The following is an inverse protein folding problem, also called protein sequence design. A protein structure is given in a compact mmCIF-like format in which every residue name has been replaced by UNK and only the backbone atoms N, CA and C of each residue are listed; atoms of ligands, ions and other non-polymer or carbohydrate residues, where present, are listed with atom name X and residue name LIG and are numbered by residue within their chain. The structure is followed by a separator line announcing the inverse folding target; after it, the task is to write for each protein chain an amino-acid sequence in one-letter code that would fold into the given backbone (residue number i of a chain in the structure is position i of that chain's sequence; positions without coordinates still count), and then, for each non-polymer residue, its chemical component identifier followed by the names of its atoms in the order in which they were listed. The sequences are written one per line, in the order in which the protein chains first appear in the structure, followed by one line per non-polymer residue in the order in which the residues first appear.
data_IF_075141665529
#
_entry.id   IF_075141665529
#
_cell.length_a   1.000
_cell.length_b   1.000
_cell.length_c   1.000
_cell.angle_alpha   90.00
_cell.angle_beta   90.00
_cell.angle_gamma   90.00
#
_symmetry.space_group_name_H-M   'P 1'
#
loop_
_entity.id
_entity.type
_entity.pdbx_description
1 polymer ?
#
# COMPACT_ATOMS: atom_id res chain seq x y z
N UNK A 1 2.99 8.07 -4.03
CA UNK A 1 2.83 8.05 -2.79
C UNK A 1 4.06 8.39 -2.05
N UNK A 2 4.77 8.90 -2.68
CA UNK A 2 6.14 9.81 -2.13
C UNK A 2 5.93 11.51 -1.89
N UNK A 3 4.69 11.62 -3.08
CA UNK A 3 4.42 13.22 -2.66
C UNK A 3 3.82 13.68 -1.43
N UNK A 4 3.05 12.56 -0.89
CA UNK A 4 2.00 12.77 0.15
C UNK A 4 2.98 13.06 1.15
N UNK A 5 3.92 11.90 1.60
CA UNK A 5 4.72 11.54 2.46
C UNK A 5 5.66 13.17 2.40
N UNK A 6 6.39 13.63 1.11
CA UNK A 6 7.25 15.08 0.93
C UNK A 6 6.18 16.18 1.91
N UNK A 7 4.47 15.74 1.51
CA UNK A 7 3.71 16.50 2.56
C UNK A 7 3.47 16.62 4.05
N UNK A 8 3.60 15.44 4.38
CA UNK A 8 3.47 14.87 6.19
C UNK A 8 4.74 15.02 6.44
N UNK A 9 6.06 15.48 5.78
CA UNK A 9 7.47 15.34 6.38
C UNK A 9 7.63 16.99 6.30
N UNK A 10 7.08 17.81 5.61
CA UNK A 10 7.25 19.16 5.20
C UNK A 10 7.09 20.22 5.99
N UNK A 11 5.69 20.03 6.92
CA UNK A 11 5.34 21.22 7.71
C UNK A 11 4.93 21.06 9.19
N UNK A 12 5.27 21.78 10.34
CA UNK A 12 4.78 21.58 11.36
C UNK A 12 3.63 22.83 10.98
N UNK A 13 2.24 21.97 10.02
CA UNK A 13 1.02 22.23 9.64
C UNK A 13 -0.19 22.13 10.84
N UNK A 14 -0.48 23.59 11.12
CA UNK A 14 -1.67 23.35 12.12
C UNK A 14 -2.76 22.43 11.30
N UNK A 15 -3.06 21.39 12.12
CA UNK A 15 -3.87 20.24 12.04
C UNK A 15 -3.27 18.67 12.45
N UNK A 16 -2.16 18.77 12.52
CA UNK A 16 -0.98 17.60 12.61
C UNK A 16 -1.76 16.58 12.83
N UNK A 17 -2.75 16.47 14.63
CA UNK A 17 -3.93 15.51 14.88
C UNK A 17 -4.67 15.16 14.32
N UNK A 18 -5.04 15.56 13.41
CA UNK A 18 -6.65 15.33 12.68
C UNK A 18 -6.09 14.38 11.01
N UNK A 19 -4.90 14.90 11.07
CA UNK A 19 -4.38 14.29 9.81
C UNK A 19 -4.16 12.89 10.13
N UNK A 20 -3.04 12.63 11.17
CA UNK A 20 -2.82 11.02 11.63
C UNK A 20 -4.05 10.42 11.74
N UNK A 21 -5.20 11.51 12.00
CA UNK A 21 -6.57 10.37 12.30
C UNK A 21 -7.45 9.66 10.74
N UNK A 22 -7.21 10.95 9.94
CA UNK A 22 -7.75 10.47 8.85
C UNK A 22 -6.73 9.46 7.98
N UNK A 23 -5.26 9.78 7.70
CA UNK A 23 -4.59 8.39 7.47
C UNK A 23 -4.55 7.45 8.05
N UNK A 24 -4.59 7.12 9.20
CA UNK A 24 -4.54 5.66 9.89
C UNK A 24 -5.72 5.22 10.02
N UNK A 25 -7.12 6.04 9.47
CA UNK A 25 -8.30 5.17 9.69
C UNK A 25 -8.64 3.93 8.45
N UNK A 26 -7.96 3.92 7.24
CA UNK A 26 -8.06 3.23 6.52
C UNK A 26 -7.55 1.60 7.11
N UNK A 27 -6.46 1.84 8.00
CA UNK A 27 -5.50 0.74 8.81
C UNK A 27 -6.21 0.29 9.46
N UNK A 28 -7.36 0.70 10.56
CA UNK A 28 -7.87 -0.18 11.49
C UNK A 28 -8.67 -0.96 11.41
N UNK A 29 -9.45 -0.87 10.19
CA UNK A 29 -10.82 -2.06 9.91
C UNK A 29 -9.89 -3.58 9.16
N UNK A 30 -10.50 -4.51 9.61
CA UNK A 30 -10.48 -5.71 9.31
C UNK A 30 -9.94 -5.97 7.76
N UNK A 31 -9.15 -6.41 6.94
CA UNK A 31 -9.32 -6.41 5.95
C UNK A 31 -10.44 -7.12 5.13
N UNK A 32 -11.21 -7.81 5.09
CA UNK A 32 -12.22 -8.47 4.94
C UNK A 32 -13.63 -7.42 5.16
N UNK A 33 -13.66 -6.52 6.22
CA UNK A 33 -14.75 -5.80 6.10
C UNK A 33 -14.15 -4.55 5.14
N UNK A 34 -13.01 -4.24 5.18
CA UNK A 34 -12.78 -3.39 3.63
C UNK A 34 -12.62 -3.74 2.42
N UNK A 35 -12.61 -4.81 2.32
CA UNK A 35 -13.25 -5.46 0.59
C UNK A 35 -14.49 -5.49 0.45
N UNK A 36 -15.57 -6.40 1.55
CA UNK A 36 -16.43 -5.81 1.18
C UNK A 36 -17.25 -4.16 1.07
N UNK A 37 -16.91 -3.50 1.78
CA UNK A 37 -16.88 -2.21 1.94
C UNK A 37 -16.82 -1.66 0.43
N UNK A 38 -15.86 -2.02 0.33
CA UNK A 38 -15.47 -1.14 -1.10
C UNK A 38 -15.72 -2.30 -2.34
N UNK A 39 -15.97 -3.60 -2.44
CA UNK A 39 -17.10 -4.05 -3.46
C UNK A 39 -18.11 -3.55 -3.83
N UNK A 40 -19.03 -3.34 -2.72
CA UNK A 40 -20.23 -2.62 -2.41
C UNK A 40 -20.04 -1.21 -3.08
N UNK A 41 -19.03 -0.64 -2.87
CA UNK A 41 -18.94 0.72 -3.50
C UNK A 41 -18.73 0.54 -4.97
N UNK A 42 -17.98 -0.40 -5.60
CA UNK A 42 -17.64 -0.51 -7.00
C UNK A 42 -18.98 -1.40 -7.33
N UNK A 43 -20.03 -1.21 -6.93
CA UNK A 43 -20.89 -2.32 -7.74
C UNK A 43 -21.73 -1.29 -9.28
N UNK A 44 -21.85 -1.54 -9.75
CA UNK A 44 -22.33 -1.70 -11.22
C UNK A 44 -23.43 -0.29 -10.91
N UNK A 45 -24.64 -0.97 -10.50
CA UNK A 45 -25.94 -0.41 -10.50
C UNK A 45 -25.84 0.66 -9.43
N UNK A 46 -25.03 0.60 -7.95
CA UNK A 46 -25.61 1.57 -6.83
C UNK A 46 -24.26 1.56 -6.26
N UNK A 47 -22.90 1.25 -6.85
CA UNK A 47 -21.56 2.07 -6.10
C UNK A 47 -21.75 2.99 -6.60
N UNK A 48 -21.20 3.83 -5.06
CA UNK A 48 -20.93 5.35 -4.84
C UNK A 48 -19.95 5.62 -5.93
N UNK A 49 -18.97 4.82 -6.31
CA UNK A 49 -18.06 5.16 -7.61
C UNK A 49 -18.85 5.43 -8.68
N UNK A 50 -19.53 4.91 -8.83
CA UNK A 50 -20.46 4.62 -10.58
C UNK A 50 -21.10 6.26 -10.00
N UNK A 51 -22.44 6.48 -9.01
CA UNK A 51 -22.63 7.60 -8.63
C UNK A 51 -21.81 8.74 -9.10
N UNK A 52 -20.89 8.53 -7.93
CA UNK A 52 -19.58 9.91 -8.32
C UNK A 52 -19.42 10.16 -10.03
N UNK A 53 -18.74 9.10 -10.54
CA UNK A 53 -18.26 9.05 -11.90
C UNK A 53 -19.69 9.31 -13.03
N UNK A 54 -20.60 9.25 -12.54
CA UNK A 54 -21.90 9.92 -13.49
C UNK A 54 -21.85 11.38 -13.36
N UNK A 55 -22.06 11.77 -11.92
CA UNK A 55 -22.23 13.06 -12.01
C UNK A 55 -21.03 13.90 -12.02
N UNK A 56 -19.57 13.51 -12.67
CA UNK A 56 -18.54 14.17 -13.37
C UNK A 56 -18.79 13.81 -14.84
N UNK A 57 -19.69 13.08 -15.66
CA UNK A 57 -20.38 13.04 -16.69
C UNK A 57 -19.48 11.95 -17.78
N UNK A 58 -18.87 10.95 -16.85
CA UNK A 58 -18.25 10.08 -16.88
C UNK A 58 -18.49 8.33 -17.26
N UNK A 59 -20.07 8.63 -17.11
CA UNK A 59 -20.13 7.18 -17.25
C UNK A 59 -20.61 6.95 -15.65
N UNK A 60 -22.13 5.56 -15.47
CA UNK A 60 -22.48 5.45 -14.31
C UNK A 60 -22.63 4.09 -14.35
N UNK A 61 -22.03 3.40 -15.02
CA UNK A 61 -22.69 1.72 -15.56
C UNK A 61 -21.28 1.05 -15.49
N UNK A 62 -20.17 1.32 -15.12
CA UNK A 62 -18.78 1.20 -14.98
C UNK A 62 -18.73 -0.57 -14.04
N UNK A 63 -18.56 -1.67 -15.33
CA UNK A 63 -18.21 -3.21 -14.38
C UNK A 63 -17.21 -2.97 -13.49
N UNK A 64 -16.79 -2.62 -12.59
CA UNK A 64 -15.42 -2.41 -12.13
C UNK A 64 -14.78 -4.01 -12.34
N UNK A 65 -15.41 -4.69 -11.28
CA UNK A 65 -15.04 -5.92 -10.62
C UNK A 65 -15.24 -7.34 -11.95
N UNK A 66 -16.34 -6.72 -12.95
CA UNK A 66 -16.86 -7.75 -13.90
C UNK A 66 -15.96 -8.02 -15.08
N UNK A 67 -15.35 -6.81 -15.13
CA UNK A 67 -14.48 -6.99 -16.47
C UNK A 67 -12.65 -7.48 -16.53
N UNK A 68 -12.44 -7.94 -17.06
CA UNK A 68 -10.84 -8.69 -16.53
C UNK A 68 -9.76 -7.24 -16.63
N UNK A 69 -10.31 -6.20 -17.86
CA UNK A 69 -9.40 -5.11 -17.54
C UNK A 69 -9.53 -3.97 -16.83
N UNK A 70 -10.83 -4.19 -16.36
CA UNK A 70 -10.62 -3.02 -14.93
C UNK A 70 -10.87 -4.08 -13.37
N UNK A 71 -10.83 -5.44 -13.45
CA UNK A 71 -10.88 -5.37 -11.91
C UNK A 71 -9.84 -5.14 -11.10
N UNK A 72 -8.56 -5.18 -11.75
CA UNK A 72 -7.47 -5.03 -10.73
C UNK A 72 -7.37 -3.49 -10.67
N UNK A 73 -7.90 -2.87 -10.98
CA UNK A 73 -7.60 -1.25 -10.88
C UNK A 73 -8.49 -1.06 -9.29
N UNK A 74 -9.76 -1.27 -8.77
CA UNK A 74 -10.14 -1.65 -7.62
C UNK A 74 -9.30 -2.06 -6.41
N UNK A 75 -8.98 -3.28 -6.83
CA UNK A 75 -7.98 -4.47 -5.84
C UNK A 75 -6.68 -3.47 -5.95
N UNK A 76 -6.25 -2.64 -6.88
CA UNK A 76 -4.91 -2.49 -6.36
C UNK A 76 -5.26 -1.04 -5.52
N UNK A 77 -5.77 -0.11 -5.96
CA UNK A 77 -6.86 0.46 -5.27
C UNK A 77 -7.14 0.74 -3.84
N UNK A 78 -8.09 -0.49 -3.47
CA UNK A 78 -8.20 -1.08 -1.91
C UNK A 78 -7.01 -1.14 -1.45
N UNK A 79 -5.90 -2.46 -1.69
CA UNK A 79 -5.04 -2.41 -1.52
C UNK A 79 -4.05 -1.56 -0.39
N UNK A 80 -3.60 -0.43 -2.07
CA UNK A 80 -2.98 0.79 -1.20
C UNK A 80 -3.81 1.45 -0.15
N UNK A 81 -5.01 1.62 -0.35
CA UNK A 81 -5.90 2.52 0.41
C UNK A 81 -5.56 1.94 1.91
N UNK A 82 -5.66 0.77 2.11
CA UNK A 82 -5.57 0.38 3.40
C UNK A 82 -4.11 0.11 4.10
N UNK A 83 -2.82 0.19 2.71
CA UNK A 83 -1.42 -0.16 3.57
C UNK A 83 -1.12 1.62 3.94
N UNK A 84 -1.74 2.45 3.55
CA UNK A 84 -1.08 4.20 3.64
C UNK A 84 -0.95 4.53 4.81
N UNK A 85 -2.23 4.01 5.60
CA UNK A 85 -1.79 4.30 7.37
C UNK A 85 -0.54 3.96 8.00
N UNK A 86 0.07 2.58 7.68
CA UNK A 86 0.70 2.50 8.31
C UNK A 86 2.13 2.81 7.71
N UNK A 87 2.37 2.89 6.56
CA UNK A 87 3.75 3.53 5.59
C UNK A 87 3.51 4.84 6.79
N UNK A 88 2.37 5.95 6.33
CA UNK A 88 2.22 7.10 6.93
C UNK A 88 2.91 7.01 8.75
N UNK A 89 3.08 6.57 9.32
CA UNK A 89 3.02 6.58 10.64
C UNK A 89 4.26 6.12 10.69
N UNK A 90 4.57 5.42 10.67
CA UNK A 90 6.14 4.93 10.36
C UNK A 90 6.89 5.94 9.61
N UNK A 91 6.68 6.50 8.44
CA UNK A 91 7.68 7.72 8.18
C UNK A 91 7.60 9.24 8.79
N UNK A 92 6.24 9.54 9.77
CA UNK A 92 6.34 10.57 10.11
C UNK A 92 6.82 10.35 12.10
N UNK A 93 7.08 8.93 11.82
CA UNK A 93 7.94 9.07 13.48
C UNK A 93 9.61 9.02 12.99
N UNK A 94 9.61 8.61 11.88
CA UNK A 94 11.45 8.88 11.48
C UNK A 94 11.59 10.45 10.99
N UNK A 95 10.32 10.83 10.83
CA UNK A 95 10.61 12.29 10.35
C UNK A 95 10.81 12.89 11.73
N UNK A 96 9.67 13.02 13.01
CA UNK A 96 10.07 13.17 14.33
C UNK A 96 11.60 13.18 14.57
N UNK A 97 11.62 12.39 14.78
CA UNK A 97 13.39 11.50 15.17
C UNK A 97 14.24 12.87 14.40
N UNK A 98 14.38 13.42 13.57
CA UNK A 98 15.27 14.54 12.94
C UNK A 98 15.92 15.37 13.97
N UNK A 99 17.40 15.55 13.97
CA UNK A 99 17.12 16.74 15.00
C UNK A 99 17.07 18.50 15.00
N UNK A 100 15.92 19.04 15.33
CA UNK A 100 15.59 20.09 14.95
C UNK A 100 16.99 21.21 15.02
N UNK A 101 17.99 21.40 15.25
CA UNK A 101 19.08 22.32 15.03
C UNK A 101 19.56 21.49 13.41
N UNK A 102 19.12 20.63 13.21
CA UNK A 102 19.46 20.38 11.30
C UNK A 102 18.98 21.08 10.63
N UNK A 103 17.57 21.20 10.84
CA UNK A 103 16.58 22.28 9.99
C UNK A 103 16.85 23.95 10.32
N UNK A 104 17.21 24.22 11.82
CA UNK A 104 18.00 25.81 11.92
C UNK A 104 18.69 25.81 11.25
N UNK A 105 19.97 24.76 11.68
CA UNK A 105 21.65 25.33 10.00
C UNK A 105 20.87 25.43 9.20
N UNK A 106 20.85 24.94 8.63
CA UNK A 106 19.79 24.95 7.26
C UNK A 106 19.17 25.83 6.94
N UNK A 107 18.04 26.25 7.79
CA UNK A 107 17.70 27.86 7.57
C UNK A 107 18.80 28.88 7.31
N UNK A 108 19.83 28.82 8.72
CA UNK A 108 20.47 29.78 8.35
C UNK A 108 21.57 29.51 7.21
N UNK A 109 21.90 28.99 6.21
CA UNK A 109 22.30 28.17 5.57
C UNK A 109 21.67 28.33 3.90
N UNK A 110 20.63 29.54 4.31
CA UNK A 110 19.46 29.35 3.24
C UNK A 110 18.92 28.51 2.11
N UNK A 111 18.61 27.31 2.62
CA UNK A 111 18.53 25.71 2.28
C UNK A 111 16.90 26.49 1.99
N UNK A 112 16.07 25.96 0.79
CA UNK A 112 14.70 26.18 0.55
C UNK A 112 14.20 24.84 1.03
N UNK A 113 12.85 25.01 1.33
CA UNK A 113 12.22 23.42 1.44
C UNK A 113 12.23 22.23 0.68
N UNK A 114 12.65 22.39 -0.89
CA UNK A 114 13.36 21.56 -1.36
C UNK A 114 14.88 20.29 -1.12
N UNK A 115 15.84 21.69 -0.69
CA UNK A 115 16.61 21.07 -0.58
C UNK A 115 16.92 20.50 0.67
N UNK A 116 16.09 20.93 1.97
CA UNK A 116 15.99 20.58 2.72
C UNK A 116 15.42 19.48 3.06
N UNK A 117 14.32 18.99 2.38
CA UNK A 117 13.88 17.56 2.01
C UNK A 117 15.03 16.58 1.68
N UNK A 118 15.57 16.98 0.46
CA UNK A 118 15.72 16.33 -0.69
C UNK A 118 17.26 15.70 0.11
N UNK A 119 18.63 16.56 0.47
CA UNK A 119 19.59 17.19 0.86
C UNK A 119 19.70 16.47 2.80
N UNK A 120 18.37 16.78 3.27
CA UNK A 120 18.67 16.29 4.75
C UNK A 120 17.47 15.23 5.02
N UNK A 121 16.71 15.58 5.06
CA UNK A 121 15.27 14.73 5.87
C UNK A 121 15.28 13.44 4.61
N UNK A 122 15.30 13.14 3.36
CA UNK A 122 15.11 11.84 2.49
C UNK A 122 16.37 11.02 2.74
N UNK A 123 17.70 11.53 2.76
CA UNK A 123 18.65 10.62 3.28
C UNK A 123 18.62 9.90 4.52
N UNK A 124 18.02 10.90 5.62
CA UNK A 124 18.43 10.44 7.17
C UNK A 124 17.13 9.33 7.25
N UNK A 125 16.16 9.63 6.73
CA UNK A 125 14.59 8.39 6.93
C UNK A 125 15.08 7.43 5.52
N UNK A 126 15.94 7.51 4.83
CA UNK A 126 15.98 6.32 3.77
C UNK A 126 16.09 4.79 4.16
N UNK A 127 16.92 4.67 4.98
CA UNK A 127 16.76 3.64 5.69
C UNK A 127 15.77 2.97 6.07
N UNK A 128 14.75 3.52 6.54
CA UNK A 128 13.56 3.57 7.54
C UNK A 128 12.45 3.55 5.81
N UNK A 129 13.06 4.16 5.16
CA UNK A 129 12.01 3.72 3.58
C UNK A 129 11.87 2.60 3.25
N UNK A 130 13.56 2.44 2.95
CA UNK A 130 13.83 1.13 2.39
C UNK A 130 13.47 -0.03 3.27
N UNK A 131 12.85 -0.22 4.88
CA UNK A 131 12.34 -1.25 5.41
C UNK A 131 10.82 -1.13 4.87
N UNK A 132 10.20 -0.09 4.95
CA UNK A 132 8.47 0.21 5.22
C UNK A 132 8.63 -0.66 3.55
N UNK A 133 9.37 -0.13 2.32
CA UNK A 133 9.26 -0.70 1.17
C UNK A 133 9.43 -2.06 0.79
N UNK A 134 10.27 -2.71 1.42
CA UNK A 134 10.52 -4.03 1.66
C UNK A 134 8.76 -4.71 2.55
N UNK A 135 8.68 -4.29 3.10
CA UNK A 135 7.51 -4.79 4.10
C UNK A 135 6.45 -4.55 3.13
N UNK A 136 6.25 -3.50 2.57
CA UNK A 136 5.07 -3.40 1.56
C UNK A 136 5.15 -4.51 0.59
N UNK A 137 5.92 -4.55 0.09
CA UNK A 137 6.48 -6.19 -1.38
C UNK A 137 6.03 -7.30 -0.66
N UNK A 138 6.01 -7.40 0.51
CA UNK A 138 5.84 -8.65 1.54
C UNK A 138 4.43 -8.96 1.67
N UNK A 139 3.81 -7.71 1.75
CA UNK A 139 2.38 -7.91 2.27
C UNK A 139 1.58 -7.78 1.27
N UNK A 140 1.92 -6.79 0.22
CA UNK A 140 1.31 -6.98 -1.33
C UNK A 140 1.11 -8.45 -1.86
N UNK A 141 2.25 -8.96 -1.76
CA UNK A 141 2.10 -10.18 -2.47
C UNK A 141 1.70 -11.43 -1.52
N UNK A 142 1.28 -11.21 -0.31
CA UNK A 142 0.22 -11.56 1.10
C UNK A 142 -0.80 -11.49 0.89
N UNK A 143 -1.32 -10.23 -0.33
CA UNK A 143 -2.82 -10.08 -0.22
C UNK A 143 -3.83 -10.56 -0.46
N UNK A 144 -3.92 -11.78 0.04
CA UNK A 144 -4.45 -13.34 -0.14
C UNK A 144 -6.41 -12.33 0.09
N UNK A 145 -6.29 -12.00 1.48
CA UNK A 145 -7.88 -11.31 1.81
C UNK A 145 -8.60 -10.65 1.04
N UNK A 146 -7.78 -10.09 0.88
CA UNK A 146 -8.59 -8.29 0.10
C UNK A 146 -9.17 -9.22 -1.33
N UNK A 147 -7.56 -9.06 -2.16
CA UNK A 147 -7.80 -10.16 -3.19
C UNK A 147 -8.99 -11.28 -3.47
N UNK A 148 -9.14 -12.12 -2.20
CA UNK A 148 -10.15 -12.66 -2.38
C UNK A 148 -11.82 -12.22 -2.10
N UNK A 149 -11.82 -11.37 -0.96
CA UNK A 149 -12.93 -11.38 -0.30
C UNK A 149 -13.50 -9.94 -1.68
N UNK A 150 -13.11 -9.35 -3.12
CA UNK A 150 -13.42 -8.36 -3.87
C UNK A 150 -13.81 -8.97 -4.93
N UNK A 151 -12.84 -10.16 -5.42
CA UNK A 151 -13.13 -10.81 -6.93
C UNK A 151 -12.38 -12.41 -7.05
N UNK A 152 -12.57 -13.13 -5.97
CA UNK A 152 -11.82 -14.23 -5.55
C UNK A 152 -10.72 -14.94 -6.87
N UNK A 153 -10.04 -13.55 -6.85
CA UNK A 153 -9.02 -13.65 -8.15
C UNK A 153 -9.40 -13.73 -9.57
N UNK A 154 -10.44 -13.26 -10.21
CA UNK A 154 -11.40 -13.34 -11.31
C UNK A 154 -11.50 -11.58 -11.55
N UNK A 155 -12.21 -11.46 -13.11
CA UNK A 155 -12.45 -12.08 -13.71
C UNK A 155 -11.26 -12.90 -14.29
N UNK A 156 -11.57 -14.20 -14.95
CA UNK A 156 -10.39 -14.69 -16.09
C UNK A 156 -9.32 -14.86 -15.52
N UNK A 157 -8.95 -15.11 -14.10
CA UNK A 157 -7.70 -15.04 -13.25
C UNK A 157 -6.68 -13.27 -13.48
N UNK A 158 -7.54 -12.65 -13.99
CA UNK A 158 -6.99 -11.14 -13.72
C UNK A 158 -6.28 -10.51 -12.59
N UNK A 159 -6.86 -10.88 -11.22
CA UNK A 159 -6.65 -10.66 -10.25
C UNK A 159 -5.71 -11.65 -9.12
N UNK A 160 -5.75 -12.80 -9.82
CA UNK A 160 -5.16 -13.96 -9.06
C UNK A 160 -3.87 -13.46 -9.06
N UNK A 161 -3.14 -14.21 -7.31
CA UNK A 161 -1.62 -14.11 -6.93
C UNK A 161 -1.47 -15.63 -6.61
N UNK A 162 -0.23 -15.83 -6.56
CA UNK A 162 -0.11 -16.83 -5.91
C UNK A 162 -0.72 -17.40 -5.16
N UNK A 163 -1.05 -16.88 -4.11
CA UNK A 163 -1.69 -17.78 -2.47
C UNK A 163 -3.11 -17.89 -2.96
N UNK A 164 -3.52 -17.39 -3.88
CA UNK A 164 -5.10 -17.35 -4.43
C UNK A 164 -5.03 -18.88 -5.22
N UNK A 165 -3.82 -18.71 -6.10
CA UNK A 165 -4.04 -20.06 -7.23
C UNK A 165 -3.98 -21.28 -6.27
N UNK A 166 -2.80 -21.27 -4.91
CA UNK A 166 -2.23 -22.48 -4.26
C UNK A 166 -3.75 -22.48 -3.56
N UNK A 167 -4.31 -21.53 -2.90
CA UNK A 167 -6.02 -22.34 -2.22
C UNK A 167 -6.90 -22.82 -3.57
N UNK A 168 -6.96 -21.92 -4.77
CA UNK A 168 -7.76 -22.53 -5.42
C UNK A 168 -7.46 -24.10 -6.05
N UNK A 169 -6.06 -24.52 -6.20
CA UNK A 169 -5.15 -25.84 -6.17
C UNK A 169 -6.09 -26.95 -4.87
N UNK A 170 -5.76 -26.27 -3.55
CA UNK A 170 -6.15 -27.11 -2.58
C UNK A 170 -7.24 -27.31 -2.37
N UNK A 171 -8.41 -26.16 -2.33
CA UNK A 171 -9.73 -26.50 -1.63
C UNK A 171 -10.34 -26.69 -2.62
N UNK A 172 -10.11 -26.15 -4.14
CA UNK A 172 -11.45 -26.58 -4.90
C UNK A 172 -10.80 -27.71 -5.82
N UNK A 173 -10.11 -27.99 -6.17
CA UNK A 173 -9.27 -28.59 -7.16
C UNK A 173 -9.20 -29.97 -6.49
N UNK A 174 -8.51 -29.81 -5.25
CA UNK A 174 -7.88 -30.89 -4.32
C UNK A 174 -6.06 -31.56 -4.60
N UNK A 175 -5.73 -30.42 -5.45
CA UNK A 175 -4.60 -30.74 -5.57
C UNK A 175 -3.45 -30.46 -4.61
N UNK A 176 -3.50 -31.15 -3.18
CA UNK A 176 -2.54 -30.45 -2.16
C UNK A 176 -1.48 -30.25 -2.63
N UNK A 177 -0.73 -31.31 -3.54
CA UNK A 177 1.11 -31.54 -4.22
C UNK A 177 1.25 -30.05 -4.88
N UNK A 178 0.20 -29.87 -5.52
CA UNK A 178 0.31 -28.71 -6.34
C UNK A 178 0.72 -27.27 -5.80
N UNK A 179 -0.92 -27.09 -4.53
CA UNK A 179 -0.73 -26.01 -4.07
C UNK A 179 0.29 -26.23 -3.03
N UNK A 180 0.93 -26.92 -1.87
CA UNK A 180 2.04 -26.89 -1.99
C UNK A 180 3.68 -26.73 -2.07
N UNK A 181 3.57 -27.04 -3.04
CA UNK A 181 5.05 -26.24 -4.09
C UNK A 181 4.49 -24.88 -4.47
N UNK A 182 3.61 -24.64 -4.55
CA UNK A 182 3.07 -22.90 -4.99
C UNK A 182 3.11 -21.78 -3.33
N UNK A 183 3.08 -22.65 -2.47
CA UNK A 183 3.62 -22.48 -1.25
C UNK A 183 4.79 -22.05 -1.08
N UNK A 184 5.70 -23.23 -1.51
CA UNK A 184 6.74 -23.16 -1.31
C UNK A 184 7.81 -22.14 -1.92
N UNK A 185 7.54 -22.06 -3.54
CA UNK A 185 7.65 -21.30 -3.91
C UNK A 185 7.64 -19.49 -3.80
N UNK A 186 6.73 -19.89 -3.02
CA UNK A 186 6.35 -18.02 -2.45
C UNK A 186 6.90 -17.79 -1.51
N UNK A 187 7.23 -18.89 -0.82
CA UNK A 187 7.91 -18.13 1.19
C UNK A 187 9.77 -18.44 0.44
N UNK A 188 9.95 -18.91 -0.62
CA UNK A 188 11.31 -18.99 -1.67
C UNK A 188 11.63 -17.64 -1.82
N UNK A 189 10.40 -16.77 -2.24
CA UNK A 189 10.05 -15.19 -3.11
C UNK A 189 10.71 -14.25 -2.51
N UNK A 190 9.92 -14.52 -1.08
CA UNK A 190 9.70 -13.75 -0.10
C UNK A 190 11.32 -13.58 0.82
N UNK A 191 11.58 -15.16 1.14
CA UNK A 191 12.81 -14.83 1.39
C UNK A 191 13.49 -14.02 0.75
N UNK A 192 13.78 -14.35 -0.49
CA UNK A 192 14.82 -13.65 -0.92
C UNK A 192 14.98 -11.74 -1.40
N UNK A 193 13.11 -11.51 -1.29
CA UNK A 193 12.79 -10.35 -1.17
C UNK A 193 13.41 -10.00 0.52
N UNK A 194 13.31 -10.60 1.29
CA UNK A 194 12.79 -9.88 2.25
C UNK A 194 15.14 -9.83 2.99
N UNK A 195 16.00 -10.48 2.35
CA UNK A 195 17.18 -10.59 2.29
C UNK A 195 18.21 -9.65 1.48
N UNK A 196 16.99 -9.25 0.53
CA UNK A 196 17.41 -7.92 -0.21
C UNK A 196 16.97 -6.78 1.03
N UNK A 197 16.02 -6.69 1.08
CA UNK A 197 16.10 -5.87 1.68
C UNK A 197 16.58 -5.46 3.22
N UNK A 198 16.58 -5.94 3.51
CA UNK A 198 17.80 -6.16 4.91
C UNK A 198 19.59 -6.07 4.59
N UNK A 199 19.35 -6.20 3.35
CA UNK A 199 21.34 -5.98 3.00
C UNK A 199 21.08 -4.66 2.33
N UNK A 200 20.16 -4.24 1.96
CA UNK A 200 20.22 -2.61 1.73
C UNK A 200 19.81 -1.53 2.63
N UNK A 201 18.72 -2.26 3.99
CA UNK A 201 19.11 -1.53 5.06
C UNK A 201 20.21 -1.23 6.44
N UNK A 202 20.88 -2.20 5.90
CA UNK A 202 22.46 -1.96 6.71
C UNK A 202 23.56 -1.72 5.65
N UNK A 203 23.85 -1.54 4.80
CA UNK A 203 24.64 -0.64 3.56
C UNK A 203 24.22 0.79 4.11
N UNK A 204 23.34 0.95 4.26
CA UNK A 204 23.04 2.43 4.47
C UNK A 204 23.44 3.41 5.91
N UNK A 205 23.60 2.34 6.84
CA UNK A 205 23.75 2.40 8.35
C UNK A 205 25.50 2.46 8.43
N UNK A 206 26.12 1.87 7.59
CA UNK A 206 27.70 1.83 8.19
C UNK A 206 28.19 3.41 7.22
#
# INVERSE_FOLDING_TARGET
MGTLLAAAVSANVRGHKSMKIIWFFPGIAPPTAVAIFWSSGFQPESGVVNVILGKLGLGNAHAWLASSDTALYPVIFVGVWSAVGFAFLVILGAVEQIPVSLREAALVDGANMRQQFTKITLPLIRPILMTIFTLEIIWTFNGFTVVWAMTNGGPSDSTSILPILAYKEAFRYGRFGTAAAMAVITGIFLMIVGTIGIRLSRSEQQ
#
